data_IF_794313743493
#
_entry.id   IF_794313743493
#
_cell.length_a   1.000
_cell.length_b   1.000
_cell.length_c   1.000
_cell.angle_alpha   90.00
_cell.angle_beta   90.00
_cell.angle_gamma   90.00
#
_symmetry.space_group_name_H-M   'P 1'
#
loop_
_entity.id
_entity.type
_entity.pdbx_description
1 polymer ?
#
# COMPACT_ATOMS: atom_id res chain seq x y z
N UNK A 1 -12.21 4.78 -4.64
CA UNK A 1 -11.61 3.48 -4.69
C UNK A 1 -10.86 3.01 -4.18
N UNK A 2 -11.30 2.16 -3.36
CA UNK A 2 -10.04 1.30 -2.78
C UNK A 2 -9.35 0.45 -3.26
N UNK A 3 -8.09 1.16 -3.74
CA UNK A 3 -6.95 -0.30 -4.16
C UNK A 3 -6.76 -1.32 -3.47
N UNK A 4 -6.69 -2.55 -4.25
CA UNK A 4 -5.65 -3.77 -3.43
C UNK A 4 -4.61 -3.16 -3.85
N UNK A 5 -3.35 -3.07 -3.05
CA UNK A 5 -1.74 -2.80 -3.65
C UNK A 5 -0.83 -3.83 -3.29
N UNK A 6 -0.03 -4.54 -4.33
CA UNK A 6 0.91 -5.73 -3.58
C UNK A 6 2.02 -4.97 -4.29
N UNK A 7 3.12 -4.63 -3.30
CA UNK A 7 4.26 -5.37 -3.94
C UNK A 7 5.18 -6.36 -3.67
N UNK A 8 4.30 -7.65 -4.14
CA UNK A 8 4.78 -8.67 -3.95
C UNK A 8 4.96 -9.36 -5.73
N UNK A 9 6.53 -9.41 -6.75
CA UNK A 9 6.28 -9.80 -7.68
C UNK A 9 5.52 -11.20 -8.31
N UNK A 10 4.99 -11.66 -7.14
CA UNK A 10 4.14 -13.36 -7.19
C UNK A 10 2.96 -12.63 -6.53
N UNK A 11 1.95 -11.94 -7.00
CA UNK A 11 0.64 -11.85 -6.33
C UNK A 11 0.23 -13.22 -6.00
N UNK A 12 -0.26 -13.29 -4.52
CA UNK A 12 -1.21 -14.51 -3.81
C UNK A 12 -2.59 -13.93 -4.05
N UNK A 13 -3.67 -15.39 -4.57
CA UNK A 13 -4.94 -15.59 -4.63
C UNK A 13 -5.55 -16.39 -3.75
N UNK A 14 -6.34 -16.03 -3.23
CA UNK A 14 -7.12 -16.90 -2.46
C UNK A 14 -9.17 -16.62 -2.11
N UNK A 15 -9.76 -17.65 -2.27
CA UNK A 15 -11.22 -17.12 -2.43
C UNK A 15 -11.82 -18.13 -1.92
N UNK A 16 -13.35 -18.21 -1.54
CA UNK A 16 -14.20 -18.98 -0.91
C UNK A 16 -15.49 -19.28 -2.46
N UNK A 17 -15.47 -20.43 -1.98
CA UNK A 17 -16.46 -21.08 -3.11
C UNK A 17 -17.72 -21.66 -2.09
N UNK A 18 -18.96 -20.97 -1.74
CA UNK A 18 -20.02 -21.28 -1.56
C UNK A 18 -21.40 -22.13 -2.47
N UNK A 19 -22.15 -23.50 -1.81
CA UNK A 19 -22.83 -23.72 -2.49
C UNK A 19 -24.07 -24.46 -1.24
N UNK A 20 -25.44 -24.18 -1.79
CA UNK A 20 -26.36 -24.71 -0.99
C UNK A 20 -26.47 -26.42 -1.07
N UNK A 21 -25.86 -26.95 -2.20
CA UNK A 21 -26.00 -28.36 -2.48
C UNK A 21 -25.29 -29.51 -0.99
N UNK A 22 -25.39 -30.07 -0.84
CA UNK A 22 -24.39 -31.12 -0.27
C UNK A 22 -23.52 -31.84 -1.50
N UNK A 23 -22.58 -32.11 -0.69
CA UNK A 23 -21.16 -32.98 -1.71
C UNK A 23 -20.81 -32.06 -2.84
N UNK A 24 -21.20 -30.60 -2.92
CA UNK A 24 -20.35 -29.93 -3.97
C UNK A 24 -18.80 -29.72 -2.74
N UNK A 25 -18.31 -30.18 -4.57
CA UNK A 25 -16.46 -30.16 -3.50
C UNK A 25 -15.88 -29.56 -4.89
N UNK A 26 -14.92 -28.36 -4.92
CA UNK A 26 -14.18 -27.60 -6.03
C UNK A 26 -13.34 -28.63 -6.86
N UNK A 27 -13.78 -28.45 -7.87
CA UNK A 27 -12.76 -29.78 -9.17
C UNK A 27 -11.83 -28.86 -9.31
N UNK A 28 -11.70 -28.13 -9.98
CA UNK A 28 -10.68 -27.26 -10.55
C UNK A 28 -10.62 -25.66 -10.43
N UNK A 29 -9.86 -24.75 -11.15
CA UNK A 29 -9.98 -23.47 -10.88
C UNK A 29 -9.39 -22.64 -11.85
N UNK A 30 -9.79 -21.63 -12.53
CA UNK A 30 -8.97 -20.85 -13.78
C UNK A 30 -8.95 -19.70 -13.40
N UNK A 31 -7.69 -19.35 -13.36
CA UNK A 31 -7.19 -17.99 -13.28
C UNK A 31 -6.69 -17.22 -14.50
N UNK A 32 -7.38 -16.13 -14.66
CA UNK A 32 -7.15 -15.13 -16.07
C UNK A 32 -6.64 -13.83 -15.95
N UNK A 33 -5.37 -13.80 -16.08
CA UNK A 33 -4.94 -12.23 -16.09
C UNK A 33 -4.68 -11.69 -17.64
N UNK A 34 -5.11 -10.63 -17.98
CA UNK A 34 -5.08 -10.17 -18.93
C UNK A 34 -5.09 -11.24 -20.46
N UNK A 35 -4.56 -11.74 -20.55
CA UNK A 35 -4.30 -12.88 -21.85
C UNK A 35 -4.05 -14.30 -21.84
N UNK A 36 -3.62 -14.31 -20.01
CA UNK A 36 -3.04 -14.93 -19.69
C UNK A 36 -3.08 -16.03 -18.81
N UNK A 37 -3.94 -17.64 -19.27
CA UNK A 37 -4.88 -18.10 -18.23
C UNK A 37 -4.46 -19.21 -17.98
N UNK A 38 -4.46 -19.60 -16.40
CA UNK A 38 -3.96 -20.53 -15.56
C UNK A 38 -4.93 -21.37 -14.77
N UNK A 39 -4.64 -22.73 -14.95
CA UNK A 39 -5.14 -23.92 -14.34
C UNK A 39 -4.52 -23.80 -13.00
N UNK A 40 -5.36 -23.98 -11.83
CA UNK A 40 -4.14 -24.34 -10.85
C UNK A 40 -5.38 -25.06 -9.57
N UNK A 41 -5.22 -26.04 -8.58
CA UNK A 41 -5.99 -26.44 -7.78
C UNK A 41 -6.41 -25.67 -6.53
N UNK A 42 -6.96 -25.88 -5.40
CA UNK A 42 -7.15 -25.34 -4.00
C UNK A 42 -7.53 -23.80 -4.47
N UNK A 43 -8.32 -23.51 -3.19
CA UNK A 43 -8.77 -21.98 -3.15
C UNK A 43 -8.01 -21.05 -2.61
N UNK A 44 -6.48 -21.48 -1.41
CA UNK A 44 -6.02 -20.78 -1.13
C UNK A 44 -5.02 -20.77 -1.46
N UNK A 45 -3.62 -19.98 -1.44
CA UNK A 45 -2.21 -19.79 -1.45
C UNK A 45 -1.78 -20.05 -3.09
N UNK A 46 -2.75 -19.40 -3.79
CA UNK A 46 -2.68 -19.63 -5.57
C UNK A 46 -1.70 -18.28 -5.92
N UNK A 47 -0.56 -18.96 -6.15
CA UNK A 47 0.89 -17.80 -6.24
C UNK A 47 0.06 -17.34 -8.24
N UNK A 48 0.44 -16.78 -8.36
CA UNK A 48 0.65 -16.32 -9.57
C UNK A 48 1.72 -15.89 -10.51
N UNK A 49 2.29 -17.28 -10.50
CA UNK A 49 4.08 -17.31 -11.23
C UNK A 49 4.10 -17.49 -12.48
N UNK A 50 5.07 -17.41 -12.87
CA UNK A 50 5.16 -16.88 -14.90
C UNK A 50 4.64 -16.05 -15.10
N UNK A 51 3.99 -15.27 -14.11
CA UNK A 51 3.53 -13.44 -15.04
C UNK A 51 4.21 -12.53 -14.38
N UNK A 52 4.84 -12.10 -15.59
CA UNK A 52 5.44 -10.02 -15.41
C UNK A 52 4.26 -9.24 -15.21
N UNK A 53 4.46 -8.70 -13.74
CA UNK A 53 3.95 -7.34 -13.60
C UNK A 53 4.71 -6.24 -13.67
N UNK A 54 4.21 -4.92 -14.46
CA UNK A 54 4.69 -3.96 -14.43
C UNK A 54 4.36 -2.82 -12.93
N UNK A 55 4.99 -2.55 -12.19
CA UNK A 55 5.35 -1.41 -11.42
C UNK A 55 3.59 -0.31 -11.81
N UNK A 56 3.24 0.24 -10.67
CA UNK A 56 1.77 1.22 -10.70
C UNK A 56 1.46 0.74 -11.80
N UNK A 57 0.53 -0.47 -11.86
CA UNK A 57 -0.34 -1.17 -12.94
C UNK A 57 -1.56 -1.49 -12.57
N UNK A 58 -2.42 -1.25 -12.96
CA UNK A 58 -4.02 -1.96 -12.37
C UNK A 58 -4.23 -2.98 -13.64
N UNK A 59 -4.22 -4.28 -12.31
CA UNK A 59 -4.72 -5.65 -13.32
C UNK A 59 -6.50 -5.81 -12.93
N UNK A 60 -6.41 -7.02 -13.50
CA UNK A 60 -8.36 -7.64 -13.09
C UNK A 60 -7.69 -8.80 -13.60
N UNK A 61 -7.62 -9.80 -12.44
CA UNK A 61 -8.07 -10.87 -12.14
C UNK A 61 -9.27 -11.67 -12.09
N UNK A 62 -9.77 -12.70 -13.18
CA UNK A 62 -10.65 -13.42 -13.49
C UNK A 62 -10.90 -14.54 -12.64
N UNK A 63 -11.65 -15.38 -11.84
CA UNK A 63 -11.20 -16.73 -11.29
C UNK A 63 -12.48 -17.13 -11.94
N UNK A 64 -12.63 -18.34 -12.44
CA UNK A 64 -13.69 -19.81 -12.57
C UNK A 64 -13.40 -20.80 -11.85
N UNK A 65 -14.52 -21.13 -10.72
CA UNK A 65 -13.89 -21.86 -10.24
C UNK A 65 -15.26 -23.35 -10.38
N UNK A 66 -14.47 -24.49 -11.03
CA UNK A 66 -15.42 -25.82 -11.75
C UNK A 66 -15.90 -26.81 -10.28
N UNK A 67 -16.56 -27.08 -10.02
CA UNK A 67 -17.12 -27.85 -8.91
C UNK A 67 -17.21 -29.70 -9.70
N UNK A 68 -17.30 -30.57 -8.86
CA UNK A 68 -17.61 -31.96 -9.14
C UNK A 68 -18.67 -32.23 -9.77
N UNK A 69 -19.79 -31.32 -9.90
CA UNK A 69 -21.09 -31.96 -10.38
C UNK A 69 -21.02 -30.94 -12.23
N UNK A 70 -19.64 -30.21 -12.54
CA UNK A 70 -19.88 -29.74 -13.83
C UNK A 70 -20.50 -28.54 -13.81
N UNK A 71 -20.60 -27.90 -12.73
CA UNK A 71 -21.41 -26.54 -12.73
C UNK A 71 -19.83 -25.40 -12.91
N UNK A 72 -20.04 -23.98 -13.11
CA UNK A 72 -18.80 -23.32 -12.37
C UNK A 72 -19.35 -21.98 -11.97
N UNK A 73 -18.83 -21.12 -11.29
CA UNK A 73 -18.99 -19.80 -11.42
C UNK A 73 -17.86 -18.67 -11.38
N UNK A 74 -17.82 -17.90 -11.56
CA UNK A 74 -16.85 -16.65 -11.82
C UNK A 74 -16.90 -15.34 -11.19
N UNK A 75 -15.74 -14.62 -11.12
CA UNK A 75 -15.44 -13.28 -10.32
C UNK A 75 -14.35 -12.94 -10.62
N UNK A 76 -14.64 -11.87 -10.68
CA UNK A 76 -13.74 -10.63 -11.32
C UNK A 76 -13.13 -9.79 -10.01
N UNK A 77 -11.77 -9.50 -10.12
CA UNK A 77 -11.02 -8.72 -8.67
C UNK A 77 -10.08 -7.68 -9.64
N UNK A 78 -10.22 -6.50 -9.03
CA UNK A 78 -9.16 -5.80 -9.47
C UNK A 78 -8.08 -5.56 -8.21
N UNK A 79 -6.90 -5.49 -8.65
CA UNK A 79 -5.73 -4.97 -7.89
C UNK A 79 -4.64 -4.51 -8.95
N UNK A 80 -3.53 -3.71 -7.69
CA UNK A 80 -2.70 -3.12 -8.30
C UNK A 80 -1.41 -2.90 -8.11
N UNK A 81 -0.11 -2.94 -8.97
CA UNK A 81 0.84 -2.96 -8.18
C UNK A 81 1.65 -2.09 -7.65
N UNK A 82 2.13 -2.06 -6.40
CA UNK A 82 2.92 -0.80 -5.93
C UNK A 82 4.31 -0.60 -6.66
N UNK A 83 4.95 -0.49 -6.15
CA UNK A 83 6.98 -0.15 -6.98
C UNK A 83 7.56 -1.34 -7.35
N UNK A 84 6.89 -2.55 -6.80
CA UNK A 84 7.81 -3.81 -7.34
C UNK A 84 9.51 -3.89 -6.39
N UNK A 85 10.25 -3.37 -7.89
CA UNK A 85 11.94 -3.40 -8.09
C UNK A 85 12.08 -2.14 -8.28
N UNK A 86 10.87 -0.78 -8.62
CA UNK A 86 11.45 0.36 -8.53
C UNK A 86 11.74 1.15 -7.32
N UNK A 87 13.02 1.36 -7.42
CA UNK A 87 14.30 1.85 -6.14
C UNK A 87 13.30 3.72 -6.13
N UNK A 88 13.19 3.77 -4.91
CA UNK A 88 12.95 5.25 -4.42
C UNK A 88 14.30 6.28 -4.91
N UNK A 89 13.62 7.08 -5.35
CA UNK A 89 14.49 8.74 -6.23
C UNK A 89 14.45 9.43 -5.06
N UNK A 90 13.45 9.44 -4.04
CA UNK A 90 13.35 10.39 -2.83
C UNK A 90 14.50 10.46 -1.85
N UNK A 91 14.76 11.42 -1.31
CA UNK A 91 15.69 11.04 -0.35
C UNK A 91 15.01 11.26 1.23
N UNK A 92 15.36 10.57 2.36
CA UNK A 92 14.66 10.74 3.65
C UNK A 92 15.11 11.91 3.89
N UNK A 93 13.72 12.58 4.47
CA UNK A 93 13.96 14.64 4.95
C UNK A 93 13.31 14.60 6.47
N UNK A 94 13.58 15.29 7.44
CA UNK A 94 13.92 15.48 8.78
C UNK A 94 13.92 16.93 9.23
N UNK A 95 13.55 17.42 10.26
CA UNK A 95 13.62 18.43 10.78
C UNK A 95 15.38 18.37 10.99
N UNK A 96 15.65 20.09 10.92
CA UNK A 96 17.26 20.36 11.00
C UNK A 96 17.27 20.41 12.62
N UNK A 97 16.16 21.22 13.30
CA UNK A 97 16.01 21.49 14.16
C UNK A 97 15.63 20.36 15.26
N UNK A 98 15.55 19.19 14.96
CA UNK A 98 15.00 18.11 15.79
C UNK A 98 15.94 17.57 16.75
N UNK A 99 15.56 17.45 17.85
CA UNK A 99 16.08 17.28 19.29
C UNK A 99 15.30 15.97 20.04
N UNK A 100 16.13 14.68 20.01
CA UNK A 100 15.56 13.90 20.83
C UNK A 100 16.18 13.63 21.72
N UNK A 101 14.95 13.42 22.79
CA UNK A 101 15.22 13.70 24.34
C UNK A 101 14.71 11.64 24.19
N UNK A 102 15.27 11.68 24.95
CA UNK A 102 15.22 10.05 25.92
C UNK A 102 13.54 10.22 27.10
N UNK A 103 12.84 9.21 26.42
CA UNK A 103 11.84 9.39 27.41
C UNK A 103 10.93 10.51 27.49
N UNK A 104 11.07 11.25 26.42
CA UNK A 104 9.83 12.41 25.83
C UNK A 104 9.08 11.94 24.36
N UNK A 105 8.19 12.68 23.95
CA UNK A 105 7.26 12.66 23.01
C UNK A 105 8.31 13.68 22.32
N UNK A 106 8.62 12.83 21.27
CA UNK A 106 8.90 14.29 19.85
C UNK A 106 7.70 15.01 19.73
N UNK A 107 8.12 16.73 19.24
CA UNK A 107 7.14 17.21 19.01
C UNK A 107 7.00 16.98 17.13
N UNK A 108 5.70 16.89 16.49
CA UNK A 108 5.13 16.96 15.30
C UNK A 108 5.68 17.78 14.58
N UNK A 109 6.18 17.49 13.52
CA UNK A 109 6.64 18.44 12.37
C UNK A 109 6.37 18.55 10.57
N UNK A 110 6.36 19.82 10.54
CA UNK A 110 5.50 19.72 9.10
C UNK A 110 6.25 20.08 7.79
N UNK A 111 6.05 19.55 6.94
CA UNK A 111 7.06 19.72 5.59
C UNK A 111 5.75 20.23 4.33
N UNK A 112 6.65 21.67 3.66
CA UNK A 112 5.62 21.92 2.52
C UNK A 112 6.19 22.30 1.55
N UNK A 113 5.77 21.83 0.51
CA UNK A 113 6.50 22.10 -0.68
C UNK A 113 5.47 22.28 -1.90
N UNK A 114 5.38 23.69 -2.62
CA UNK A 114 4.67 24.18 -4.07
C UNK A 114 5.41 23.48 -5.32
N UNK A 115 4.19 22.93 -6.39
CA UNK A 115 4.95 22.63 -6.86
C UNK A 115 4.16 22.41 -8.54
N UNK A 116 4.22 22.66 -9.68
CA UNK A 116 3.32 22.57 -11.00
C UNK A 116 2.87 21.52 -11.47
N UNK A 117 2.24 20.94 -11.72
CA UNK A 117 1.37 20.16 -12.92
C UNK A 117 1.77 20.53 -14.26
N UNK A 118 2.22 20.06 -15.63
CA UNK A 118 1.45 20.46 -16.65
C UNK A 118 0.61 19.24 -16.98
N UNK A 119 -0.78 19.99 -17.64
CA UNK A 119 -1.94 19.24 -18.00
C UNK A 119 -1.79 18.67 -19.72
N UNK A 120 -2.44 17.61 -20.18
CA UNK A 120 -2.93 16.77 -19.68
C UNK A 120 -2.27 15.51 -18.78
N UNK A 121 -2.27 14.84 -17.62
CA UNK A 121 -2.33 14.32 -16.97
C UNK A 121 -2.70 12.90 -17.04
N UNK A 122 -2.59 12.18 -17.56
CA UNK A 122 -3.26 10.33 -17.92
C UNK A 122 -3.46 10.10 -15.91
N UNK A 123 -2.40 9.53 -15.08
CA UNK A 123 -2.50 9.50 -13.89
C UNK A 123 -1.43 10.24 -12.96
N UNK A 124 -1.66 10.54 -11.68
CA UNK A 124 -1.23 10.75 -10.88
C UNK A 124 -0.78 10.16 -9.24
N UNK A 125 0.29 9.92 -8.87
CA UNK A 125 0.12 9.00 -7.67
C UNK A 125 1.20 9.46 -6.75
N UNK A 126 1.45 9.42 -5.47
CA UNK A 126 1.77 9.65 -4.46
C UNK A 126 2.31 8.06 -3.80
N UNK A 127 3.53 7.87 -3.46
CA UNK A 127 4.07 6.73 -2.84
C UNK A 127 4.85 7.41 -1.38
N UNK A 128 4.21 7.29 -0.14
CA UNK A 128 4.90 8.38 1.06
C UNK A 128 4.76 7.01 2.13
N UNK A 129 6.29 6.89 2.93
CA UNK A 129 6.29 6.58 4.37
C UNK A 129 7.08 7.07 5.50
N UNK A 130 6.78 7.17 6.23
CA UNK A 130 7.55 7.64 7.39
C UNK A 130 8.32 7.31 8.52
N UNK A 131 9.49 7.32 8.80
CA UNK A 131 9.87 6.69 10.64
C UNK A 131 9.51 7.41 11.20
N UNK A 132 7.70 6.97 11.81
CA UNK A 132 6.90 7.71 12.84
C UNK A 132 5.50 7.42 11.72
N UNK A 133 4.61 8.03 12.24
CA UNK A 133 3.19 8.45 11.61
C UNK A 133 3.15 9.90 10.60
N UNK A 134 2.46 9.46 9.66
CA UNK A 134 2.19 10.61 9.30
C UNK A 134 0.89 11.18 8.12
N UNK A 135 0.21 12.30 8.05
CA UNK A 135 -1.13 12.65 7.25
C UNK A 135 -0.50 13.81 6.30
N UNK A 136 -0.77 13.13 5.19
CA UNK A 136 -0.47 13.87 3.67
C UNK A 136 -1.94 15.01 3.59
N UNK A 137 -0.97 16.06 2.74
CA UNK A 137 -2.49 16.69 2.76
C UNK A 137 -2.15 18.04 0.92
N UNK A 138 -3.13 17.58 0.03
CA UNK A 138 -2.55 18.18 -0.84
C UNK A 138 -3.83 19.28 -1.60
N UNK A 139 -3.61 20.58 -1.56
CA UNK A 139 -4.58 21.66 -1.87
C UNK A 139 -5.62 22.07 -0.65
N UNK A 140 -4.89 21.42 0.19
CA UNK A 140 -5.94 21.88 1.38
C UNK A 140 -6.78 20.48 2.18
N UNK A 141 -6.90 19.47 0.54
CA UNK A 141 -7.27 17.83 1.11
C UNK A 141 -6.40 17.00 1.39
N UNK A 142 -7.08 16.21 2.63
CA UNK A 142 -6.45 15.17 2.94
C UNK A 142 -6.34 13.93 2.00
N UNK A 143 -4.92 13.18 2.21
CA UNK A 143 -4.78 12.13 1.20
C UNK A 143 -4.93 11.17 1.57
N UNK A 144 -5.75 9.91 1.19
CA UNK A 144 -6.09 8.96 1.70
C UNK A 144 -7.28 9.03 2.98
N UNK A 145 -7.73 7.91 3.04
CA UNK A 145 -8.40 8.15 4.60
C UNK A 145 -7.98 7.31 5.69
N UNK A 146 -7.07 7.04 5.66
CA UNK A 146 -6.26 6.42 6.43
C UNK A 146 -5.71 6.84 8.17
N UNK A 147 -5.62 6.38 9.08
CA UNK A 147 -5.04 7.41 9.95
C UNK A 147 -3.71 6.24 10.79
N UNK A 148 -2.84 7.22 11.10
CA UNK A 148 -1.50 6.45 11.85
C UNK A 148 -0.64 5.96 10.46
N UNK A 149 -0.99 6.24 9.44
CA UNK A 149 0.05 5.86 8.08
C UNK A 149 1.53 6.25 8.55
N UNK A 150 2.21 5.50 7.79
CA UNK A 150 2.17 4.17 6.91
C UNK A 150 1.30 2.86 7.61
N UNK A 151 1.72 3.01 9.31
CA UNK A 151 1.42 1.77 10.15
C UNK A 151 2.46 1.35 10.73
N UNK A 152 2.06 0.14 12.03
CA UNK A 152 3.32 -0.47 12.28
C UNK A 152 3.67 -1.64 11.78
N UNK A 153 5.42 -1.59 11.89
CA UNK A 153 5.89 -2.62 11.19
C UNK A 153 7.12 -3.08 12.25
N UNK A 154 7.66 -3.86 11.76
CA UNK A 154 9.29 -4.56 12.43
C UNK A 154 10.31 -3.61 11.68
N UNK A 155 10.15 -2.12 12.40
CA UNK A 155 11.05 -0.99 11.84
C UNK A 155 12.97 -1.92 11.39
N UNK A 156 13.43 -2.38 11.99
CA UNK A 156 14.74 -3.01 11.86
C UNK A 156 14.18 -3.75 10.16
N UNK A 157 13.56 -4.15 9.85
CA UNK A 157 13.23 -5.45 8.94
C UNK A 157 12.75 -5.12 7.65
N UNK A 158 11.46 -4.33 8.06
CA UNK A 158 10.50 -3.89 7.16
C UNK A 158 9.83 -2.57 7.10
N UNK A 159 9.62 -1.65 6.05
CA UNK A 159 8.64 -0.76 6.21
C UNK A 159 7.84 -0.31 5.57
N UNK A 160 6.77 -0.21 6.01
CA UNK A 160 5.16 -0.19 5.10
C UNK A 160 4.91 1.36 4.22
N UNK A 161 5.09 1.13 3.18
CA UNK A 161 4.75 2.89 2.43
C UNK A 161 2.87 2.61 1.74
N UNK A 162 2.54 3.41 1.78
CA UNK A 162 1.29 3.93 1.33
C UNK A 162 1.29 4.47 -0.35
N UNK A 163 0.14 4.16 -1.55
CA UNK A 163 0.56 4.43 -2.42
C UNK A 163 -0.92 5.23 -2.60
N UNK A 164 -1.23 6.19 -3.10
CA UNK A 164 -2.77 7.45 -3.30
C UNK A 164 -2.34 7.37 -4.52
N UNK A 165 -3.45 7.01 -5.39
CA UNK A 165 -4.03 7.83 -6.68
C UNK A 165 -4.66 9.51 -5.88
N UNK A 166 -3.55 10.61 -6.57
CA UNK A 166 -4.11 12.21 -6.40
C UNK A 166 -4.43 12.79 -7.43
N UNK A 167 -4.77 12.06 -9.27
CA UNK A 167 -5.24 12.57 -9.70
C UNK A 167 -6.15 13.75 -9.54
N UNK A 168 -7.23 13.42 -8.55
CA UNK A 168 -8.21 14.41 -8.72
C UNK A 168 -8.29 15.22 -7.63
N UNK A 169 -7.08 15.85 -6.80
CA UNK A 169 -6.42 16.53 -6.04
C UNK A 169 -5.73 17.65 -6.78
N UNK A 170 -5.35 17.41 -7.94
CA UNK A 170 -4.14 18.46 -8.66
C UNK A 170 -4.90 19.27 -9.25
N UNK A 171 -4.65 20.48 -9.58
CA UNK A 171 -4.37 21.57 -10.35
C UNK A 171 -3.23 21.74 -11.14
N UNK A 172 -3.58 22.89 -11.65
CA UNK A 172 -1.59 23.87 -12.33
C UNK A 172 -0.80 23.60 -11.19
N UNK A 173 -1.13 24.41 -10.70
CA UNK A 173 -0.39 24.91 -9.09
C UNK A 173 -0.99 23.93 -7.90
N UNK A 174 -0.05 23.47 -7.12
CA UNK A 174 -0.68 22.46 -5.98
C UNK A 174 0.69 22.85 -4.71
N UNK A 175 -0.03 22.96 -3.43
CA UNK A 175 0.71 22.81 -2.12
C UNK A 175 0.56 21.23 -1.54
N UNK A 176 2.00 20.60 -1.04
CA UNK A 176 1.86 19.15 -0.38
C UNK A 176 2.29 19.96 0.62
N UNK A 177 1.49 19.14 1.87
CA UNK A 177 1.76 19.41 3.11
C UNK A 177 1.91 18.07 4.11
N UNK A 178 3.27 17.67 4.78
CA UNK A 178 2.77 16.37 5.62
C UNK A 178 3.47 17.00 6.56
N UNK A 179 2.47 15.99 7.69
CA UNK A 179 2.59 16.30 9.12
C UNK A 179 3.01 15.22 9.55
N UNK A 180 4.23 15.07 10.33
CA UNK A 180 4.81 14.02 10.67
C UNK A 180 5.27 13.78 12.39
N UNK A 181 4.57 13.01 12.76
CA UNK A 181 4.89 12.60 14.26
C UNK A 181 5.64 11.53 14.44
N UNK A 182 5.89 11.42 15.81
CA UNK A 182 7.19 10.13 16.17
C UNK A 182 5.96 8.60 16.10
N UNK A 183 5.06 8.64 15.77
CA UNK A 183 4.26 7.39 16.13
C UNK A 183 4.73 6.40 17.24
N UNK A 184 5.11 5.14 16.43
CA UNK A 184 5.51 3.77 17.33
C UNK A 184 6.80 4.02 16.87
N UNK A 185 7.81 4.53 15.88
CA UNK A 185 9.03 4.49 15.33
C UNK A 185 9.93 5.27 16.86
N UNK A 186 9.19 6.04 16.55
CA UNK A 186 10.38 7.33 17.92
C UNK A 186 9.12 7.41 18.79
N UNK A 187 7.87 7.56 18.91
CA UNK A 187 7.18 7.78 20.25
C UNK A 187 7.21 6.72 21.76
N UNK A 188 6.51 6.96 22.62
CA UNK A 188 6.59 6.03 23.96
C UNK A 188 5.72 4.67 23.51
N UNK A 189 6.09 3.42 23.47
CA UNK A 189 6.32 2.16 22.95
C UNK A 189 6.45 1.31 24.49
N UNK A 190 5.58 0.57 24.94
CA UNK A 190 5.71 -0.31 26.31
C UNK A 190 4.99 0.11 27.62
N UNK A 191 5.06 -0.76 28.64
CA UNK A 191 4.62 -0.30 30.02
C UNK A 191 5.84 0.79 30.56
N UNK A 192 6.84 0.66 29.96
CA UNK A 192 7.81 1.65 30.79
C UNK A 192 7.59 2.86 29.96
N UNK A 193 6.59 3.35 29.46
CA UNK A 193 6.81 4.62 28.30
C UNK A 193 8.13 4.76 27.79
N UNK A 194 9.32 3.57 27.14
CA UNK A 194 10.22 4.30 26.86
C UNK A 194 9.87 4.95 25.25
N UNK A 195 10.77 6.01 24.99
CA UNK A 195 10.56 6.49 23.26
C UNK A 195 11.96 5.80 22.87
N UNK A 196 12.25 6.44 21.28
CA UNK A 196 12.84 6.00 20.86
C UNK A 196 13.98 4.29 20.52
N UNK A 197 12.60 3.67 21.09
CA UNK A 197 13.03 1.90 21.35
C UNK A 197 13.67 1.58 19.98
N UNK A 198 13.19 1.82 18.90
CA UNK A 198 13.17 1.54 17.26
C UNK A 198 14.22 2.40 16.55
N UNK A 199 13.39 3.72 16.53
CA UNK A 199 14.64 5.11 15.82
C UNK A 199 14.37 5.91 16.96
N UNK A 200 16.05 6.76 16.75
CA UNK A 200 15.93 7.94 17.49
C UNK A 200 15.40 9.23 16.98
N UNK A 201 15.01 9.18 15.55
CA UNK A 201 14.69 10.06 14.77
C UNK A 201 13.81 9.65 13.76
N UNK A 202 12.50 11.07 13.73
CA UNK A 202 11.46 10.63 12.74
C UNK A 202 11.39 11.68 11.38
N UNK A 203 11.53 11.15 10.71
CA UNK A 203 11.81 10.94 9.20
C UNK A 203 10.76 11.06 8.22
N UNK A 204 10.43 11.49 7.24
CA UNK A 204 9.80 10.95 5.76
C UNK A 204 9.96 10.56 4.87
N UNK A 205 9.17 9.95 3.98
CA UNK A 205 9.79 9.84 2.40
C UNK A 205 8.87 9.66 1.24
N UNK A 206 8.70 10.36 0.48
CA UNK A 206 7.49 10.77 -0.38
C UNK A 206 8.18 11.03 -1.94
#
# INVERSE_FOLDING_TARGET
>A
KKYIVTDNPQPVLSFSLHSDEDGCELSRTVVCVGDIKKEVTGQTGIVLDGLEFEPFTEYTVKLTAFDNMGRSASKEADFSTGRLSVPWTANWITDKVYSFAKNTSSAPFTFRKSFSVKKPLKRAFVTATALGIYELNINGKKVGNEYFAPGFTSYKHSLQYNLYDIGDLLADENTIIAVVGGGWAVGRLTYSSKSGITCDRQAFLM
#
